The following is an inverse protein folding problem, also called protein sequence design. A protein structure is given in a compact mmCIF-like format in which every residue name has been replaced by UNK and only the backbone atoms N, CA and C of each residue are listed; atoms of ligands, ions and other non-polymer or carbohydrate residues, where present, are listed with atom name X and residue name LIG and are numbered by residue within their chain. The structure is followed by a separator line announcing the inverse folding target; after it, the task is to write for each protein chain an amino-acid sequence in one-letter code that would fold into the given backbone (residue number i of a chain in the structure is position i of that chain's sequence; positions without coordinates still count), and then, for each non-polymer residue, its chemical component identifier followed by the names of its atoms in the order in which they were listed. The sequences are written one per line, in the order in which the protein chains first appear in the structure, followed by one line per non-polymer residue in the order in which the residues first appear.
data_IF_600577813201
#
_entry.id   IF_600577813201
#
_cell.length_a   1.000
_cell.length_b   1.000
_cell.length_c   1.000
_cell.angle_alpha   90.00
_cell.angle_beta   90.00
_cell.angle_gamma   90.00
#
_symmetry.space_group_name_H-M   'P 1'
#
loop_
_entity.id
_entity.type
_entity.pdbx_description
1 polymer ?
#
# COMPACT_ATOMS: atom_id res chain seq x y z
N UNK A 1 -14.93 2.80 29.28
CA UNK A 1 -13.79 1.95 28.65
C UNK A 1 -14.01 2.51 27.03
N UNK A 2 -13.22 2.85 25.86
CA UNK A 2 -13.02 3.10 24.67
C UNK A 2 -12.90 1.62 24.04
N UNK A 3 -13.20 1.14 22.83
CA UNK A 3 -13.33 -0.03 22.23
C UNK A 3 -11.75 0.04 21.56
N UNK A 4 -11.10 0.70 21.72
CA UNK A 4 -9.29 0.32 21.07
C UNK A 4 -8.70 0.19 22.91
N UNK A 5 -9.49 0.37 23.95
CA UNK A 5 -8.63 -0.39 25.07
C UNK A 5 -8.44 -1.49 25.24
N UNK A 6 -9.83 -2.15 24.68
CA UNK A 6 -9.44 -3.61 24.54
C UNK A 6 -8.54 -4.39 23.89
N UNK A 7 -8.23 -4.02 22.81
CA UNK A 7 -7.23 -4.07 21.72
C UNK A 7 -5.97 -3.31 22.22
N UNK A 8 -5.60 -2.82 23.39
CA UNK A 8 -4.66 -2.37 23.99
C UNK A 8 -3.93 -3.25 25.49
N UNK A 9 -5.29 -4.41 25.73
CA UNK A 9 -5.15 -4.72 27.26
C UNK A 9 -3.57 -5.92 27.29
N UNK A 10 -2.24 -5.58 28.11
CA UNK A 10 -1.55 -6.55 28.27
C UNK A 10 -1.61 -7.51 28.77
N UNK A 11 -2.67 -7.48 30.21
CA UNK A 11 -2.66 -8.64 30.43
C UNK A 11 -3.73 -9.66 29.61
N UNK A 12 -3.99 -9.89 28.81
CA UNK A 12 -5.19 -10.56 27.77
C UNK A 12 -4.15 -10.72 27.02
N UNK A 13 -2.83 -9.85 26.27
CA UNK A 13 -1.91 -10.36 25.43
C UNK A 13 -0.81 -11.12 25.84
N UNK A 14 -0.80 -11.17 27.31
CA UNK A 14 0.18 -12.15 27.80
C UNK A 14 -0.21 -13.40 27.84
N UNK A 15 -1.73 -13.48 28.04
CA UNK A 15 -2.40 -14.86 28.50
C UNK A 15 -2.45 -15.42 26.88
N UNK A 16 -2.67 -14.88 25.80
CA UNK A 16 -2.63 -14.93 24.70
C UNK A 16 -1.50 -15.13 24.29
N UNK A 17 -0.49 -15.13 24.33
CA UNK A 17 1.13 -15.72 24.52
C UNK A 17 1.27 -16.64 25.25
N UNK A 18 1.09 -17.17 26.56
CA UNK A 18 1.44 -17.84 27.07
C UNK A 18 0.53 -19.45 26.46
N UNK A 19 -1.16 -18.99 25.63
CA UNK A 19 -1.82 -20.34 24.97
C UNK A 19 -0.74 -20.42 24.00
N UNK A 20 -0.23 -19.68 22.91
CA UNK A 20 0.54 -20.02 22.04
C UNK A 20 1.99 -20.90 22.39
N UNK A 21 2.71 -20.40 23.43
CA UNK A 21 3.48 -20.74 23.65
C UNK A 21 2.85 -22.38 23.88
N UNK A 22 2.24 -22.50 25.07
CA UNK A 22 1.84 -23.42 25.08
C UNK A 22 1.62 -24.81 23.84
N UNK A 23 0.71 -24.31 23.04
CA UNK A 23 0.70 -24.89 22.01
C UNK A 23 1.25 -24.84 20.60
N UNK A 24 2.63 -24.07 20.68
CA UNK A 24 3.62 -23.91 19.48
C UNK A 24 4.40 -25.32 19.78
N UNK A 25 4.38 -26.77 19.19
CA UNK A 25 5.23 -28.05 19.53
C UNK A 25 5.98 -28.11 18.56
N UNK A 26 5.95 -26.90 17.27
CA UNK A 26 6.89 -27.42 16.40
C UNK A 26 7.63 -25.81 15.83
N UNK A 27 8.58 -26.02 14.57
CA UNK A 27 8.82 -23.94 14.58
C UNK A 27 7.57 -24.03 13.95
N UNK A 28 6.82 -22.85 13.41
CA UNK A 28 6.13 -21.99 12.30
C UNK A 28 6.53 -20.69 11.91
N UNK A 29 6.14 -20.40 10.45
CA UNK A 29 6.90 -19.14 10.13
C UNK A 29 5.49 -18.80 9.00
N UNK A 30 5.10 -17.30 9.95
CA UNK A 30 3.62 -16.34 9.50
C UNK A 30 4.29 -15.72 8.90
N UNK A 31 3.58 -15.18 7.83
CA UNK A 31 4.38 -13.44 6.87
C UNK A 31 2.83 -12.85 7.00
N UNK A 32 3.10 -11.67 7.29
CA UNK A 32 2.01 -10.94 7.34
C UNK A 32 2.18 -9.89 6.31
N UNK A 33 1.17 -9.49 5.81
CA UNK A 33 0.43 -8.67 4.38
C UNK A 33 0.20 -7.38 5.03
N UNK A 34 0.25 -6.23 5.75
CA UNK A 34 0.35 -5.17 5.89
C UNK A 34 1.34 -4.61 6.83
N UNK A 35 1.28 -3.24 6.49
CA UNK A 35 2.27 -2.09 6.72
C UNK A 35 2.07 -1.84 7.77
N UNK A 36 0.57 -1.61 8.12
CA UNK A 36 -0.12 -1.70 10.09
C UNK A 36 0.34 -2.53 10.86
N UNK A 37 0.35 -3.66 10.52
CA UNK A 37 0.79 -4.76 11.27
C UNK A 37 2.16 -4.89 11.81
N UNK A 38 2.99 -4.83 10.52
CA UNK A 38 4.32 -5.01 10.75
C UNK A 38 4.43 -3.59 11.77
N UNK A 39 3.89 -2.30 11.80
CA UNK A 39 4.40 -1.25 12.76
C UNK A 39 3.73 -1.52 14.02
N UNK A 40 2.49 -2.41 14.55
CA UNK A 40 1.99 -2.73 15.60
C UNK A 40 2.69 -3.88 16.06
N UNK A 41 3.30 -4.69 15.20
CA UNK A 41 3.80 -5.91 16.12
C UNK A 41 5.27 -4.95 16.50
N UNK A 42 5.96 -4.28 15.88
CA UNK A 42 7.22 -3.74 16.29
C UNK A 42 6.99 -2.92 17.49
N UNK A 43 6.08 -2.16 17.24
CA UNK A 43 5.64 -1.07 18.12
C UNK A 43 5.66 -2.02 19.51
N UNK A 44 4.84 -2.69 19.76
CA UNK A 44 4.26 -3.51 20.75
C UNK A 44 5.27 -4.52 21.17
N UNK A 45 6.24 -4.77 20.42
CA UNK A 45 6.90 -6.20 21.09
C UNK A 45 6.59 -7.26 20.52
N UNK A 46 5.55 -7.92 20.00
CA UNK A 46 4.98 -8.83 19.48
C UNK A 46 5.79 -10.27 19.98
N UNK A 47 6.93 -10.45 18.59
CA UNK A 47 7.66 -11.19 18.83
C UNK A 47 8.65 -11.45 20.10
N UNK A 48 8.83 -10.46 20.93
CA UNK A 48 9.51 -10.89 22.02
C UNK A 48 8.34 -11.78 23.47
N UNK A 49 6.89 -11.59 22.42
CA UNK A 49 6.00 -12.61 23.70
C UNK A 49 5.99 -13.88 22.99
N UNK A 50 6.07 -13.81 22.11
CA UNK A 50 6.09 -15.45 21.06
C UNK A 50 7.30 -16.29 21.69
N UNK A 51 6.91 -17.12 21.41
CA UNK A 51 8.22 -18.39 21.62
C UNK A 51 8.76 -18.30 20.11
N UNK A 52 10.23 -18.58 20.40
CA UNK A 52 11.27 -18.64 19.91
C UNK A 52 10.88 -19.83 18.55
N UNK A 53 9.95 -20.41 18.52
CA UNK A 53 10.01 -21.57 17.72
C UNK A 53 8.44 -20.53 16.39
N UNK A 54 7.96 -19.82 16.83
CA UNK A 54 6.96 -18.01 16.09
C UNK A 54 7.86 -17.96 15.15
N UNK A 55 8.45 -17.84 13.81
CA UNK A 55 8.90 -16.18 13.14
C UNK A 55 7.38 -15.55 12.49
N UNK A 56 8.05 -14.80 12.63
CA UNK A 56 7.29 -13.52 12.02
C UNK A 56 7.78 -12.68 11.16
N UNK A 57 6.96 -12.43 10.14
CA UNK A 57 7.86 -12.14 8.32
C UNK A 57 7.10 -11.06 8.04
N UNK A 58 7.19 -10.42 7.78
CA UNK A 58 6.87 -8.98 7.15
C UNK A 58 7.06 -9.21 5.28
N UNK A 59 5.79 -9.03 5.39
CA UNK A 59 5.73 -9.40 3.69
C UNK A 59 5.30 -8.33 2.74
N UNK A 60 4.62 -8.00 1.77
CA UNK A 60 4.41 -6.42 1.00
C UNK A 60 3.42 -6.11 1.63
N UNK A 61 3.15 -5.52 2.24
CA UNK A 61 2.28 -4.28 2.82
C UNK A 61 2.28 -2.60 2.42
N UNK A 62 2.97 -2.41 2.19
CA UNK A 62 3.10 -1.11 1.63
C UNK A 62 3.11 -0.46 -0.06
N UNK A 63 2.07 -0.07 -0.35
CA UNK A 63 2.15 0.38 -2.05
C UNK A 63 3.15 1.29 -2.57
N UNK A 64 3.97 1.91 -1.94
CA UNK A 64 4.94 3.03 -2.02
C UNK A 64 5.95 2.04 -2.45
N UNK A 65 6.42 1.30 -1.46
CA UNK A 65 7.54 0.43 -0.84
C UNK A 65 7.56 -0.64 -2.16
N UNK A 66 6.86 -1.13 -2.75
CA UNK A 66 6.40 -2.15 -3.78
C UNK A 66 6.30 -1.39 -4.96
N UNK A 67 6.21 -0.15 -5.30
CA UNK A 67 6.66 0.76 -6.57
C UNK A 67 7.43 0.69 -7.18
N UNK A 68 7.74 0.18 -8.58
CA UNK A 68 9.11 0.16 -9.22
C UNK A 68 9.39 1.15 -9.39
N UNK A 69 10.96 1.10 -9.58
CA UNK A 69 11.78 1.97 -9.84
C UNK A 69 11.56 2.36 -10.94
N UNK A 70 11.55 1.91 -12.05
CA UNK A 70 10.67 1.56 -13.92
C UNK A 70 9.67 2.99 -13.57
N UNK A 71 8.82 2.30 -12.74
CA UNK A 71 7.31 3.07 -12.92
C UNK A 71 7.74 4.66 -12.39
N UNK A 72 8.38 4.73 -11.42
CA UNK A 72 9.24 5.73 -11.02
C UNK A 72 9.28 6.96 -11.66
N UNK A 73 10.42 6.12 -12.58
CA UNK A 73 11.36 6.79 -14.02
C UNK A 73 10.25 7.18 -14.89
N UNK A 74 9.15 6.60 -15.18
CA UNK A 74 8.41 7.17 -16.20
C UNK A 74 7.59 8.09 -15.16
N UNK A 75 7.24 7.71 -14.42
CA UNK A 75 6.14 9.07 -13.47
C UNK A 75 6.83 10.74 -13.71
N UNK A 76 8.81 10.47 -13.44
CA UNK A 76 9.40 11.68 -13.26
C UNK A 76 9.82 11.65 -14.89
N UNK A 77 9.60 10.85 -15.43
CA UNK A 77 10.09 11.40 -16.95
C UNK A 77 8.14 12.58 -17.71
N UNK A 78 7.12 11.57 -17.31
CA UNK A 78 5.91 12.50 -17.35
C UNK A 78 5.49 14.09 -16.84
N UNK A 79 6.40 13.96 -15.63
CA UNK A 79 6.34 15.30 -14.90
C UNK A 79 7.10 16.21 -15.43
N UNK A 80 8.44 15.67 -16.42
CA UNK A 80 9.02 16.82 -17.27
C UNK A 80 8.76 17.15 -18.46
N UNK A 81 8.01 16.77 -18.87
CA UNK A 81 6.97 16.81 -19.75
C UNK A 81 6.54 18.29 -19.90
N UNK A 82 6.92 19.36 -21.09
CA UNK A 82 6.16 20.61 -21.03
C UNK A 82 4.56 21.17 -20.72
N UNK A 83 4.34 21.74 -20.00
CA UNK A 83 3.02 21.94 -19.54
C UNK A 83 2.62 21.16 -18.54
N UNK A 84 2.75 19.92 -18.56
CA UNK A 84 2.21 18.76 -17.61
C UNK A 84 2.07 19.41 -16.05
N UNK A 85 1.56 18.50 -15.94
CA UNK A 85 0.60 18.62 -13.95
C UNK A 85 1.01 17.20 -13.45
N UNK A 86 2.03 16.89 -12.57
CA UNK A 86 1.91 15.71 -12.16
C UNK A 86 1.43 16.07 -11.15
N UNK A 87 0.29 14.93 -10.29
CA UNK A 87 -0.73 14.82 -9.28
C UNK A 87 0.32 14.14 -8.37
N UNK A 88 0.15 13.74 -7.03
CA UNK A 88 0.61 12.61 -6.41
C UNK A 88 0.51 12.86 -4.70
N UNK A 89 0.30 11.45 -4.27
CA UNK A 89 0.61 11.54 -3.01
C UNK A 89 1.89 12.18 -1.84
N UNK A 90 2.02 13.00 -0.64
CA UNK A 90 2.69 13.22 -0.50
C UNK A 90 4.08 12.49 -0.39
N UNK A 91 3.81 11.04 0.39
CA UNK A 91 4.66 10.02 0.74
C UNK A 91 5.65 9.32 -0.98
N UNK A 92 5.08 9.64 -2.24
CA UNK A 92 5.95 9.27 -3.15
C UNK A 92 6.67 10.29 -3.64
N UNK A 93 6.72 11.82 -3.11
CA UNK A 93 7.59 12.59 -3.64
C UNK A 93 8.96 12.22 -3.14
N UNK A 94 9.70 11.24 -2.21
CA UNK A 94 11.18 11.08 -1.83
C UNK A 94 11.35 9.77 -2.62
N UNK A 95 10.61 9.30 -2.96
CA UNK A 95 10.92 7.68 -3.25
C UNK A 95 11.58 7.89 -4.13
N UNK A 96 13.22 7.08 -4.41
CA UNK A 96 13.98 6.98 -5.55
C UNK A 96 13.72 6.40 -6.76
N UNK A 97 13.67 6.94 -8.03
CA UNK A 97 13.57 6.09 -8.88
C UNK A 97 14.98 5.95 -9.42
N UNK A 98 15.67 5.12 -10.24
CA UNK A 98 16.53 5.29 -10.79
C UNK A 98 18.07 5.91 -10.49
N UNK A 99 17.91 6.89 -11.06
CA UNK A 99 18.23 8.20 -11.11
C UNK A 99 18.14 9.70 -10.31
N UNK A 100 16.97 9.79 -10.54
CA UNK A 100 15.90 11.01 -9.19
C UNK A 100 15.39 10.62 -8.59
N UNK A 101 14.68 11.65 -7.96
CA UNK A 101 13.04 11.35 -7.47
C UNK A 101 12.47 12.63 -7.81
N UNK A 102 10.96 12.47 -7.85
CA UNK A 102 9.90 13.25 -8.05
C UNK A 102 9.99 14.88 -6.90
N UNK A 103 10.95 14.76 -6.06
CA UNK A 103 11.69 15.90 -5.47
C UNK A 103 12.02 16.57 -6.63
N UNK A 104 13.52 15.99 -6.77
CA UNK A 104 14.33 16.56 -7.28
C UNK A 104 13.96 17.26 -8.64
N UNK A 105 13.06 16.52 -9.63
CA UNK A 105 12.09 16.97 -10.63
C UNK A 105 11.69 18.14 -10.43
N UNK A 106 10.92 18.44 -9.02
CA UNK A 106 10.04 19.43 -8.86
C UNK A 106 11.17 20.53 -8.47
N UNK A 107 12.60 20.20 -8.14
CA UNK A 107 13.44 20.94 -7.82
C UNK A 107 13.99 21.97 -9.04
N UNK A 108 14.10 20.77 -9.97
CA UNK A 108 14.50 21.06 -11.91
C UNK A 108 13.39 22.36 -12.07
N UNK A 109 12.10 22.15 -11.78
CA UNK A 109 11.47 23.04 -12.29
C UNK A 109 10.01 22.40 -12.61
N UNK A 110 9.99 21.05 -12.74
CA UNK A 110 8.95 20.42 -12.63
C UNK A 110 7.86 20.52 -12.10
N UNK A 111 6.30 20.91 -12.69
CA UNK A 111 5.08 20.98 -12.07
C UNK A 111 4.36 19.88 -11.38
N UNK A 112 4.81 19.55 -10.52
CA UNK A 112 4.04 18.62 -9.39
C UNK A 112 3.64 18.86 -8.17
N UNK A 113 2.41 18.80 -7.81
CA UNK A 113 1.56 18.69 -6.71
C UNK A 113 1.19 17.69 -5.75
N UNK A 114 1.52 18.04 -4.47
CA UNK A 114 1.11 16.91 -3.79
C UNK A 114 -0.64 17.41 -3.16
N UNK A 115 -1.19 16.17 -3.33
CA UNK A 115 -2.81 15.91 -3.15
C UNK A 115 -2.86 15.02 -2.11
N UNK A 116 -4.23 15.02 -1.48
CA UNK A 116 -4.67 14.18 -0.19
C UNK A 116 -5.87 13.05 -0.94
N UNK A 117 -6.18 13.48 -1.92
CA UNK A 117 -6.93 13.04 -2.58
C UNK A 117 -7.00 12.27 -4.16
N UNK A 118 -7.57 11.44 -5.07
CA UNK A 118 -7.94 11.57 -6.21
C UNK A 118 -8.67 12.93 -6.71
N UNK A 119 -9.33 13.25 -5.64
CA UNK A 119 -10.77 14.56 -6.10
C UNK A 119 -10.06 16.00 -6.10
N UNK A 120 -9.11 15.95 -5.18
CA UNK A 120 -8.26 17.12 -5.61
C UNK A 120 -7.57 16.98 -6.59
N UNK A 121 -7.08 15.96 -7.46
CA UNK A 121 -6.31 16.10 -8.84
C UNK A 121 -7.20 16.52 -9.81
N UNK A 122 -8.47 16.30 -9.15
CA UNK A 122 -9.40 16.79 -10.55
C UNK A 122 -9.68 18.26 -10.47
N UNK A 123 -9.48 18.50 -8.90
CA UNK A 123 -9.91 20.14 -8.89
C UNK A 123 -8.91 20.83 -9.83
N UNK A 124 -7.52 20.11 -9.42
CA UNK A 124 -6.30 21.03 -10.71
C UNK A 124 -6.54 21.05 -11.44
N UNK A 125 -7.57 19.99 -12.31
CA UNK A 125 -7.54 19.80 -13.93
C UNK A 125 -8.45 20.59 -14.09
N UNK A 126 -10.00 21.08 -13.19
CA UNK A 126 -10.80 21.58 -13.71
C UNK A 126 -10.15 23.50 -13.55
N UNK A 127 -8.92 24.25 -12.98
CA UNK A 127 -8.11 24.88 -12.71
C UNK A 127 -7.53 25.23 -13.89
N UNK A 128 -6.97 24.31 -14.65
CA UNK A 128 -5.78 24.19 -15.36
C UNK A 128 -6.56 23.76 -16.80
N UNK A 129 -7.28 24.33 -17.26
CA UNK A 129 -8.26 23.36 -18.65
C UNK A 129 -7.33 23.18 -19.92
N UNK A 130 -6.21 23.98 -20.19
CA UNK A 130 -4.76 24.18 -21.08
C UNK A 130 -3.56 23.67 -21.26
N UNK A 131 -3.94 22.09 -19.50
CA UNK A 131 -2.80 21.68 -19.51
C UNK A 131 -3.08 20.51 -18.87
N UNK A 132 -1.99 19.02 -19.60
CA UNK A 132 -2.54 17.79 -18.92
C UNK A 132 -2.37 17.88 -17.83
N UNK A 133 -3.24 17.26 -17.02
CA UNK A 133 -2.98 16.62 -15.22
C UNK A 133 -2.85 15.13 -15.23
N UNK A 134 -1.48 14.59 -14.51
CA UNK A 134 -1.46 13.39 -14.32
C UNK A 134 -1.62 13.04 -12.87
N UNK A 135 -2.26 12.44 -12.42
CA UNK A 135 -2.40 11.76 -11.26
C UNK A 135 -1.82 10.22 -11.12
N UNK A 136 -0.55 10.35 -10.39
CA UNK A 136 0.18 8.90 -10.45
C UNK A 136 -0.21 8.78 -8.93
N UNK A 137 -1.17 7.16 -9.08
CA UNK A 137 -2.41 6.89 -8.39
C UNK A 137 -1.19 5.71 -7.91
N UNK A 138 -1.08 5.64 -6.81
CA UNK A 138 -0.52 4.70 -5.71
C UNK A 138 -0.94 3.94 -5.27
N UNK A 139 -1.22 2.78 -4.56
CA UNK A 139 -2.07 1.66 -3.28
C UNK A 139 -2.43 0.59 -3.80
N UNK A 140 -3.42 -0.53 -2.90
CA UNK A 140 -3.97 -1.48 -2.88
C UNK A 140 -5.66 -1.18 -3.23
N UNK A 141 -5.88 -1.90 -2.87
CA UNK A 141 -7.66 -2.40 -2.93
C UNK A 141 -8.27 -1.30 -2.59
N UNK A 142 -7.98 -0.82 -1.16
CA UNK A 142 -8.28 -0.32 -0.15
C UNK A 142 -8.28 1.27 -1.24
N UNK A 143 -7.51 1.71 -1.49
CA UNK A 143 -7.35 3.01 -2.35
C UNK A 143 -8.03 3.33 -3.60
N UNK A 144 -7.93 2.07 -4.47
CA UNK A 144 -8.15 1.92 -6.12
C UNK A 144 -9.90 2.22 -6.15
N UNK A 145 -10.58 2.15 -5.61
CA UNK A 145 -11.98 3.09 -5.57
C UNK A 145 -12.50 4.22 -5.72
N UNK A 146 -11.70 4.83 -5.11
CA UNK A 146 -11.33 6.27 -4.78
C UNK A 146 -10.62 7.09 -6.35
N UNK A 147 -9.65 6.22 -6.66
CA UNK A 147 -9.61 6.33 -7.85
C UNK A 147 -10.25 6.26 -9.44
N UNK A 148 -10.71 5.02 -8.87
CA UNK A 148 -11.68 4.98 -10.07
C UNK A 148 -13.00 5.65 -10.15
N UNK A 149 -13.58 6.27 -9.22
CA UNK A 149 -14.27 6.90 -8.84
C UNK A 149 -14.09 8.68 -9.52
N UNK A 150 -12.68 8.71 -9.43
CA UNK A 150 -12.18 10.00 -9.72
C UNK A 150 -11.96 10.11 -11.45
N UNK A 151 -12.27 9.16 -11.85
CA UNK A 151 -12.05 8.56 -13.14
C UNK A 151 -13.41 8.82 -13.85
N UNK A 152 -14.56 8.07 -13.46
CA UNK A 152 -15.43 8.40 -13.39
C UNK A 152 -16.19 9.70 -13.83
N UNK A 153 -15.98 10.61 -12.79
CA UNK A 153 -16.39 11.70 -12.72
C UNK A 153 -15.64 12.44 -13.18
N UNK A 154 -14.51 12.53 -14.12
CA UNK A 154 -13.87 13.28 -14.97
C UNK A 154 -14.54 12.75 -15.96
N UNK A 155 -14.97 11.72 -16.35
CA UNK A 155 -15.72 11.01 -17.56
C UNK A 155 -17.14 12.01 -17.58
N UNK A 156 -17.55 11.81 -16.64
CA UNK A 156 -19.22 12.78 -16.46
C UNK A 156 -18.88 14.34 -16.59
N UNK A 157 -17.92 14.96 -16.13
CA UNK A 157 -17.65 16.35 -16.16
C UNK A 157 -16.72 16.90 -17.51
N UNK A 158 -16.71 15.67 -18.53
CA UNK A 158 -15.84 16.09 -19.74
C UNK A 158 -14.42 16.59 -19.92
N UNK A 159 -13.67 16.04 -18.62
CA UNK A 159 -12.39 16.79 -18.11
C UNK A 159 -11.38 15.86 -19.36
N UNK A 160 -11.19 16.23 -20.17
CA UNK A 160 -10.13 15.80 -20.89
C UNK A 160 -8.73 15.74 -20.89
N UNK A 161 -8.41 16.41 -20.16
CA UNK A 161 -7.12 16.53 -19.52
C UNK A 161 -6.41 16.29 -18.29
N UNK A 162 -7.21 15.37 -17.79
CA UNK A 162 -7.43 14.20 -16.72
C UNK A 162 -7.34 13.03 -17.14
N UNK A 163 -5.86 12.37 -16.49
CA UNK A 163 -5.14 10.96 -16.94
C UNK A 163 -4.63 10.69 -15.32
N UNK A 164 -4.75 9.23 -14.83
CA UNK A 164 -4.02 8.31 -14.25
C UNK A 164 -3.38 7.55 -15.02
N UNK A 165 -2.23 8.13 -14.24
CA UNK A 165 -0.89 7.06 -14.26
C UNK A 165 -1.02 5.85 -13.12
N UNK A 166 -1.74 4.29 -13.41
CA UNK A 166 -1.92 3.71 -11.79
C UNK A 166 -0.75 2.81 -12.03
N UNK A 167 -0.21 2.91 -10.22
CA UNK A 167 0.80 1.91 -9.95
C UNK A 167 0.17 0.47 -9.02
N UNK A 168 -1.45 0.79 -8.99
CA UNK A 168 -1.67 -0.17 -7.93
C UNK A 168 -1.11 -1.31 -8.23
N UNK A 169 -1.41 -1.90 -6.74
CA UNK A 169 -0.76 -3.40 -7.00
C UNK A 169 -2.21 -4.30 -6.17
N UNK A 170 -2.34 -5.32 -6.49
CA UNK A 170 -3.34 -5.90 -5.63
C UNK A 170 -2.49 -7.18 -5.01
N UNK A 171 -3.60 -7.53 -3.66
CA UNK A 171 -2.97 -8.34 -3.08
C UNK A 171 -2.73 -9.66 -2.76
N UNK A 172 -3.87 -10.03 -3.12
CA UNK A 172 -4.37 -11.30 -3.50
C UNK A 172 -3.31 -12.18 -4.71
N UNK A 173 -3.34 -11.66 -5.86
CA UNK A 173 -2.13 -11.88 -6.53
C UNK A 173 -0.65 -11.74 -6.35
N UNK A 174 -0.77 -10.79 -5.62
CA UNK A 174 1.00 -10.54 -5.18
C UNK A 174 1.02 -11.87 -4.35
N UNK A 175 0.19 -12.35 -2.87
CA UNK A 175 0.60 -13.39 -1.79
C UNK A 175 0.84 -14.32 -3.04
N UNK A 176 -0.05 -15.06 -3.75
CA UNK A 176 -0.05 -16.28 -5.03
C UNK A 176 1.24 -15.95 -5.13
N UNK A 177 1.80 -14.90 -6.14
CA UNK A 177 3.05 -14.99 -6.42
C UNK A 177 4.51 -15.26 -5.89
N UNK A 178 4.57 -14.85 -4.26
CA UNK A 178 5.40 -15.27 -3.44
C UNK A 178 5.11 -16.30 -3.41
N UNK A 179 4.10 -17.29 -3.28
CA UNK A 179 4.01 -18.57 -2.78
C UNK A 179 4.24 -19.27 -3.99
N UNK A 180 4.07 -18.91 -5.05
CA UNK A 180 4.23 -19.78 -6.30
C UNK A 180 5.82 -19.94 -6.51
N UNK A 181 6.40 -18.75 -6.61
CA UNK A 181 7.78 -18.85 -6.33
C UNK A 181 8.48 -19.70 -5.71
N UNK A 182 8.35 -20.22 -4.79
CA UNK A 182 8.77 -21.20 -3.90
C UNK A 182 9.96 -20.72 -3.21
N UNK A 183 10.21 -19.22 -2.90
CA UNK A 183 11.47 -19.03 -2.55
C UNK A 183 11.44 -18.73 -0.93
N UNK A 184 10.27 -18.59 -0.17
CA UNK A 184 9.64 -18.53 0.80
C UNK A 184 8.97 -19.74 1.88
N UNK A 185 9.67 -20.51 2.70
CA UNK A 185 8.64 -21.36 3.26
C UNK A 185 8.02 -20.96 4.14
N UNK A 186 6.45 -20.83 4.18
CA UNK A 186 5.38 -20.33 5.16
C UNK A 186 4.81 -21.50 5.42
N UNK A 187 4.27 -21.45 7.26
CA UNK A 187 3.29 -22.47 7.49
C UNK A 187 1.67 -21.88 7.59
N UNK A 188 2.17 -19.91 7.19
CA UNK A 188 0.60 -19.58 7.28
C UNK A 188 0.64 -17.57 6.87
N UNK A 189 -0.71 -17.41 6.53
CA UNK A 189 -0.19 -15.65 6.40
C UNK A 189 -1.38 -15.11 7.14
N UNK A 190 -0.87 -14.04 7.72
CA UNK A 190 -1.83 -12.89 8.20
C UNK A 190 -2.15 -11.89 7.32
N UNK A 191 -3.56 -12.23 7.29
CA UNK A 191 -3.55 -11.51 5.46
C UNK A 191 -4.18 -10.09 6.04
N UNK A 192 -4.35 -8.89 5.29
CA UNK A 192 -4.36 -7.97 5.28
C UNK A 192 -5.66 -7.35 5.27
N UNK A 193 -6.19 -7.31 7.20
CA UNK A 193 -7.76 -6.78 7.63
C UNK A 193 -8.28 -5.88 6.51
N UNK A 194 -7.65 -4.40 6.69
CA UNK A 194 -8.43 -3.40 5.72
C UNK A 194 -8.46 -3.76 3.98
N UNK A 195 -7.88 -4.48 3.51
CA UNK A 195 -7.96 -5.68 1.77
C UNK A 195 -9.29 -6.20 2.21
N UNK A 196 -9.25 -7.45 3.28
CA UNK A 196 -9.95 -8.15 3.18
C UNK A 196 -11.94 -7.58 3.97
N UNK A 197 -11.77 -6.28 4.37
CA UNK A 197 -12.59 -5.27 4.61
C UNK A 197 -13.57 -4.91 3.49
N UNK A 198 -12.70 -4.69 2.40
CA UNK A 198 -12.81 -4.16 1.11
C UNK A 198 -13.48 -5.08 0.07
N UNK A 199 -12.63 -6.06 -0.21
CA UNK A 199 -12.68 -6.96 -0.92
C UNK A 199 -13.53 -8.72 -0.70
N UNK A 200 -13.57 -9.08 0.63
CA UNK A 200 -13.81 -9.83 1.03
C UNK A 200 -12.64 -11.04 1.56
N UNK A 201 -13.36 -11.98 2.23
CA UNK A 201 -12.19 -12.76 2.74
C UNK A 201 -12.07 -14.02 0.98
N UNK A 202 -13.45 -13.99 0.46
CA UNK A 202 -13.36 -14.87 -0.81
C UNK A 202 -12.15 -14.81 -2.07
N UNK A 203 -11.74 -13.53 -1.51
CA UNK A 203 -10.51 -13.10 -2.79
C UNK A 203 -9.31 -14.46 -2.33
N UNK A 204 -9.37 -14.46 -1.22
CA UNK A 204 -7.87 -15.63 -0.73
C UNK A 204 -8.15 -16.81 -0.68
N UNK A 205 -9.24 -17.59 -1.05
CA UNK A 205 -9.41 -18.80 -1.12
C UNK A 205 -8.26 -19.68 -1.90
N UNK A 206 -7.39 -19.26 -2.03
CA UNK A 206 -6.44 -19.73 -2.81
C UNK A 206 -5.37 -20.19 -2.02
N UNK A 207 -5.83 -19.23 -0.70
CA UNK A 207 -4.71 -20.19 -0.01
C UNK A 207 -4.81 -21.46 1.05
N UNK A 208 -3.88 -22.32 1.32
CA UNK A 208 -4.90 -23.88 1.43
C UNK A 208 -5.34 -23.24 2.86
N UNK A 209 -6.33 -24.24 3.38
CA UNK A 209 -6.52 -23.88 4.99
C UNK A 209 -5.54 -24.80 6.02
#
# INVERSE_FOLDING_TARGET
MRLTDRFRDPETARAVAAAIRAKSTRPVQLMEFCGGHTHAILRFGIPTLLPASVDLRSGPGCPVCVTSAGDLDRAIAMAQVPKVILTTFGDMIRVPGSRTSLAQAKAGGADIRVVYSPLDALQVARQNPDRPVVFLGVGFETTAPMVASAVLTAEAENLDNFTVFSTHKLTPPATLAILDAGEVALDGVIGPGHVITVIGADAWRFLPE
#
